data_IF_075093891373
#
_entry.id   IF_075093891373
#
_cell.length_a   1.000
_cell.length_b   1.000
_cell.length_c   1.000
_cell.angle_alpha   90.00
_cell.angle_beta   90.00
_cell.angle_gamma   90.00
#
_symmetry.space_group_name_H-M   'P 1'
#
loop_
_entity.id
_entity.type
_entity.pdbx_description
1 polymer ?
#
# COMPACT_ATOMS: atom_id res chain seq x y z
N UNK A 1 15.64 5.31 18.07
CA UNK A 1 14.59 4.73 18.18
C UNK A 1 13.70 5.02 17.16
N UNK A 2 12.98 4.26 16.58
CA UNK A 2 11.58 4.49 15.21
C UNK A 2 10.68 5.47 16.04
N UNK A 3 10.47 6.73 16.02
CA UNK A 3 9.48 7.10 16.76
C UNK A 3 8.28 7.36 15.37
N UNK A 4 6.96 7.36 16.12
CA UNK A 4 6.08 7.38 15.31
C UNK A 4 5.52 8.78 15.65
N UNK A 5 5.69 9.72 14.76
CA UNK A 5 5.59 10.98 14.45
C UNK A 5 5.77 11.96 13.46
N UNK A 6 5.07 12.93 12.95
CA UNK A 6 6.14 13.74 12.06
C UNK A 6 7.84 14.01 12.11
N UNK A 7 8.27 14.44 11.39
CA UNK A 7 9.15 14.62 11.09
C UNK A 7 9.49 16.11 12.20
N UNK A 8 10.69 16.69 12.93
CA UNK A 8 10.91 18.01 13.47
C UNK A 8 11.43 18.19 12.04
N UNK A 9 11.60 19.76 12.71
CA UNK A 9 12.53 20.59 11.13
C UNK A 9 13.55 20.14 10.56
N UNK A 10 14.44 19.63 11.87
CA UNK A 10 16.17 19.15 11.56
C UNK A 10 15.95 18.38 10.68
N UNK A 11 14.51 17.25 11.33
CA UNK A 11 14.66 15.76 10.30
C UNK A 11 14.37 15.94 9.01
N UNK A 12 13.37 17.05 8.76
CA UNK A 12 12.49 17.42 7.41
C UNK A 12 13.81 18.11 6.68
N UNK A 13 14.94 18.60 7.33
CA UNK A 13 15.91 19.40 6.75
C UNK A 13 16.86 18.24 6.22
N UNK A 14 17.23 17.15 7.14
CA UNK A 14 17.88 16.21 6.29
C UNK A 14 17.43 15.33 5.08
N UNK A 15 15.92 15.18 5.82
CA UNK A 15 15.74 14.51 4.52
C UNK A 15 15.71 15.03 3.06
N UNK A 16 15.30 16.74 3.38
CA UNK A 16 15.52 17.04 2.14
C UNK A 16 16.91 17.21 1.44
N UNK A 17 18.02 17.02 2.28
CA UNK A 17 18.86 17.20 2.19
C UNK A 17 19.18 15.98 1.17
N UNK A 18 18.98 14.87 1.77
CA UNK A 18 19.45 13.86 0.90
C UNK A 18 18.55 13.13 -0.08
N UNK A 19 17.27 13.84 -0.17
CA UNK A 19 16.54 13.62 -1.42
C UNK A 19 17.05 14.12 -2.48
N UNK A 20 17.68 15.83 -2.43
CA UNK A 20 18.32 16.74 -2.87
C UNK A 20 19.86 15.86 -4.14
N UNK A 21 20.31 15.17 -2.85
CA UNK A 21 21.82 14.83 -3.49
C UNK A 21 21.33 13.68 -4.36
N UNK A 22 19.88 12.80 -3.74
CA UNK A 22 19.62 11.68 -4.76
C UNK A 22 19.32 12.18 -6.36
N UNK A 23 18.38 13.59 -6.15
CA UNK A 23 18.31 13.95 -7.70
C UNK A 23 19.26 14.45 -8.71
N UNK A 24 20.39 15.18 -7.82
CA UNK A 24 21.59 15.56 -8.07
C UNK A 24 22.28 14.35 -8.93
N UNK A 25 22.14 13.30 -8.06
CA UNK A 25 22.88 11.88 -8.83
C UNK A 25 22.09 11.34 -9.57
N UNK A 26 21.06 11.78 -10.59
CA UNK A 26 20.26 11.32 -11.30
C UNK A 26 19.15 10.52 -10.83
N UNK A 27 18.56 10.67 -9.37
CA UNK A 27 17.17 9.56 -9.27
C UNK A 27 16.19 10.80 -10.20
N UNK A 28 15.05 9.94 -10.55
CA UNK A 28 14.29 10.67 -11.55
C UNK A 28 13.12 11.20 -10.71
N UNK A 29 13.45 10.90 -9.41
CA UNK A 29 11.98 11.78 -8.59
C UNK A 29 11.95 11.22 -7.24
N UNK A 30 10.49 10.86 -6.90
CA UNK A 30 10.88 10.53 -5.27
C UNK A 30 9.13 9.66 -5.10
N UNK A 31 9.44 8.54 -4.37
CA UNK A 31 8.13 7.88 -3.81
C UNK A 31 7.94 8.13 -2.69
N UNK A 32 6.53 8.05 -2.51
CA UNK A 32 5.89 8.01 -1.07
C UNK A 32 4.84 6.31 -0.81
N UNK A 33 4.64 6.02 0.34
CA UNK A 33 4.14 5.16 0.50
C UNK A 33 3.27 4.90 1.54
N UNK A 34 2.59 6.40 1.69
CA UNK A 34 1.32 6.82 2.60
C UNK A 34 0.55 5.75 3.16
N UNK A 35 0.40 4.74 2.84
CA UNK A 35 -0.81 3.64 3.09
C UNK A 35 -0.24 2.77 4.29
N UNK A 36 1.14 3.10 4.44
CA UNK A 36 1.77 2.14 5.44
C UNK A 36 2.21 3.08 6.52
N UNK A 37 2.06 1.86 8.10
CA UNK A 37 2.19 2.83 9.05
C UNK A 37 3.28 3.87 9.43
N UNK A 38 4.77 3.62 8.98
CA UNK A 38 5.69 4.26 9.15
C UNK A 38 5.91 5.50 8.31
N UNK A 39 4.64 5.76 7.08
CA UNK A 39 4.85 7.31 6.20
C UNK A 39 2.97 7.59 7.00
N UNK A 40 2.34 6.83 7.51
CA UNK A 40 0.97 7.10 7.26
C UNK A 40 1.18 8.72 8.02
N UNK A 41 1.95 8.72 9.16
CA UNK A 41 2.16 9.67 9.76
C UNK A 41 2.33 10.80 9.76
N UNK A 42 2.75 11.19 8.09
CA UNK A 42 3.95 11.84 7.61
C UNK A 42 2.28 12.98 7.20
N UNK A 43 2.75 14.12 7.62
CA UNK A 43 1.37 15.28 7.45
C UNK A 43 2.10 15.71 6.16
N UNK A 44 0.73 16.17 5.37
CA UNK A 44 0.45 16.91 3.98
C UNK A 44 1.60 18.15 3.83
N UNK A 45 2.04 18.75 4.46
CA UNK A 45 3.28 19.65 4.79
C UNK A 45 4.56 18.98 4.79
N UNK A 46 4.82 17.90 5.48
CA UNK A 46 6.03 16.94 5.55
C UNK A 46 6.41 16.54 4.09
N UNK A 47 5.42 16.16 3.13
CA UNK A 47 5.39 15.55 1.94
C UNK A 47 5.43 16.77 1.04
N UNK A 48 4.70 17.70 0.61
CA UNK A 48 4.97 19.26 0.20
C UNK A 48 6.25 19.47 0.16
N UNK A 49 7.11 19.50 1.55
CA UNK A 49 8.23 19.77 1.82
C UNK A 49 9.68 19.20 0.86
N UNK A 50 9.25 17.78 0.55
CA UNK A 50 10.13 17.02 -0.06
C UNK A 50 9.39 17.06 -1.81
N UNK A 51 8.65 16.76 -2.11
CA UNK A 51 8.25 16.88 -3.20
C UNK A 51 8.26 18.18 -4.21
N UNK A 52 8.93 19.42 -3.35
CA UNK A 52 9.29 20.91 -3.71
C UNK A 52 10.60 20.31 -3.96
N UNK A 53 11.43 19.39 -3.82
CA UNK A 53 12.67 19.43 -3.96
C UNK A 53 12.77 18.35 -5.47
N UNK A 54 11.49 17.68 -5.72
CA UNK A 54 11.28 17.02 -7.00
C UNK A 54 10.75 17.76 -8.18
N UNK A 55 10.37 19.05 -7.82
CA UNK A 55 10.53 19.96 -8.90
C UNK A 55 11.54 20.62 -9.24
N UNK A 56 12.28 21.05 -8.79
CA UNK A 56 13.28 21.64 -8.62
C UNK A 56 14.33 21.36 -9.85
N UNK A 57 14.11 19.45 -9.99
CA UNK A 57 15.02 19.18 -11.15
C UNK A 57 14.08 18.23 -12.01
N UNK A 58 12.48 19.17 -12.19
CA UNK A 58 11.38 18.66 -13.57
C UNK A 58 11.48 16.93 -12.73
N UNK A 59 11.48 16.10 -11.80
CA UNK A 59 11.12 14.72 -11.67
C UNK A 59 9.58 14.33 -11.77
N UNK A 60 9.28 13.61 -10.64
CA UNK A 60 8.74 12.89 -10.52
C UNK A 60 7.99 12.67 -9.32
N UNK A 61 7.32 12.94 -8.60
CA UNK A 61 6.06 12.00 -7.38
C UNK A 61 5.41 11.25 -7.55
N UNK A 62 6.12 10.04 -7.49
CA UNK A 62 5.01 8.83 -7.44
C UNK A 62 4.71 8.38 -5.68
N UNK A 63 3.00 8.12 -5.93
CA UNK A 63 2.94 8.21 -4.58
C UNK A 63 1.94 6.67 -4.27
N UNK A 64 2.22 5.55 -3.42
CA UNK A 64 1.14 5.28 -3.09
C UNK A 64 0.43 5.93 -1.49
N UNK A 65 -0.44 6.16 -2.55
CA UNK A 65 -1.59 7.17 -1.59
C UNK A 65 -2.31 6.44 -0.29
N UNK A 66 -2.74 7.30 0.79
CA UNK A 66 -2.37 7.25 2.08
C UNK A 66 -4.02 6.29 2.74
N UNK A 67 -4.67 6.20 1.84
CA UNK A 67 -5.95 5.68 1.49
C UNK A 67 -6.20 5.06 0.03
N UNK A 68 -7.31 3.44 -0.27
CA UNK A 68 -7.21 3.07 -1.34
C UNK A 68 -8.92 2.39 -1.19
N UNK A 69 -9.29 2.40 0.00
CA UNK A 69 -10.80 2.27 0.39
C UNK A 69 -11.81 3.12 1.08
N UNK A 70 -12.40 3.08 2.32
CA UNK A 70 -13.22 4.21 2.61
C UNK A 70 -12.29 5.81 2.31
N UNK A 71 -11.13 5.76 2.64
CA UNK A 71 -10.67 7.09 2.34
C UNK A 71 -10.16 7.39 0.77
N UNK A 72 -9.94 6.78 -0.08
CA UNK A 72 -10.10 6.99 -1.54
C UNK A 72 -9.59 8.07 -1.76
N UNK A 73 -11.00 8.75 -1.41
CA UNK A 73 -11.20 10.27 -2.28
C UNK A 73 -10.55 11.00 -1.52
N UNK A 74 -10.66 11.46 -0.27
CA UNK A 74 -9.82 12.39 0.75
C UNK A 74 -8.43 12.34 -0.17
N UNK A 75 -7.65 10.66 -0.09
CA UNK A 75 -6.19 10.52 -0.25
C UNK A 75 -5.75 11.36 -1.65
N UNK A 76 -7.02 11.17 -2.75
CA UNK A 76 -6.67 11.41 -3.88
C UNK A 76 -6.99 13.11 -4.02
N UNK A 77 -7.66 13.62 -3.10
CA UNK A 77 -7.92 15.00 -3.22
C UNK A 77 -6.20 15.65 -2.29
N UNK A 78 -5.81 14.86 -1.31
CA UNK A 78 -4.58 14.93 -0.53
C UNK A 78 -3.44 15.16 -1.60
N UNK A 79 -3.15 13.99 -2.44
CA UNK A 79 -2.32 14.42 -3.90
C UNK A 79 -2.63 15.48 -4.64
N UNK A 80 -3.63 15.43 -5.28
CA UNK A 80 -3.95 16.61 -5.84
C UNK A 80 -3.60 18.22 -4.98
N UNK A 81 -4.12 18.20 -4.16
CA UNK A 81 -3.54 19.65 -3.36
C UNK A 81 -1.94 19.62 -3.31
N UNK A 82 -0.92 18.45 -2.92
CA UNK A 82 -0.04 18.70 -2.87
C UNK A 82 0.94 18.98 -4.45
N UNK A 83 0.01 18.39 -5.36
CA UNK A 83 0.53 18.65 -6.69
C UNK A 83 0.73 20.14 -7.27
N UNK A 84 -0.93 20.81 -6.43
CA UNK A 84 -0.89 22.10 -6.89
C UNK A 84 0.05 22.70 -6.48
N UNK A 85 0.48 22.89 -4.99
CA UNK A 85 1.31 23.63 -3.83
C UNK A 85 2.79 23.31 -4.59
N UNK A 86 3.06 22.05 -4.67
CA UNK A 86 4.46 22.00 -5.67
C UNK A 86 4.70 22.08 -6.73
N UNK A 87 4.02 22.16 -7.86
CA UNK A 87 3.85 22.25 -9.12
C UNK A 87 4.86 21.04 -9.81
N UNK A 88 5.25 19.32 -8.61
CA UNK A 88 5.76 18.74 -9.58
C UNK A 88 4.51 17.73 -10.39
N UNK A 89 4.93 17.07 -11.20
CA UNK A 89 5.27 16.01 -12.11
C UNK A 89 4.32 15.02 -10.88
N UNK A 90 2.71 14.43 -11.35
CA UNK A 90 2.54 13.00 -10.02
C UNK A 90 2.07 11.90 -10.62
N UNK A 91 2.62 10.76 -10.51
CA UNK A 91 1.87 9.56 -10.57
C UNK A 91 1.10 8.63 -9.12
N UNK A 92 -0.12 8.92 -9.72
CA UNK A 92 -0.51 8.09 -8.59
C UNK A 92 -0.58 6.37 -8.51
N UNK A 93 0.45 5.35 -7.77
CA UNK A 93 1.20 4.03 -8.38
C UNK A 93 -0.42 3.32 -7.94
N UNK A 94 -0.44 2.68 -8.35
CA UNK A 94 -1.48 0.92 -8.52
C UNK A 94 -2.37 1.85 -8.67
N UNK A 95 -3.08 3.14 -9.34
CA UNK A 95 -4.74 3.06 -8.37
C UNK A 95 -5.75 2.62 -8.95
N UNK A 96 -6.29 2.27 -7.60
CA UNK A 96 -7.33 1.67 -7.27
C UNK A 96 -8.18 1.87 -6.14
N UNK A 97 -9.70 0.73 -6.43
CA UNK A 97 -10.71 1.60 -5.29
C UNK A 97 -10.85 -0.46 -4.54
N UNK A 98 -10.60 -0.49 -3.60
CA UNK A 98 -10.52 -1.65 -2.47
C UNK A 98 -12.01 -1.94 -2.12
N UNK A 99 -12.18 -3.61 -2.03
CA UNK A 99 -13.43 -3.52 -1.28
C UNK A 99 -14.85 -3.44 -2.02
N UNK A 100 -15.73 -4.20 -2.24
CA UNK A 100 -16.69 -4.12 -2.88
C UNK A 100 -17.77 -2.78 -2.23
N UNK A 101 -18.07 -2.51 -1.02
CA UNK A 101 -18.32 -0.82 -0.64
C UNK A 101 -17.81 -0.18 -1.45
N UNK A 102 -17.05 0.21 -1.77
CA UNK A 102 -15.76 1.34 -2.44
C UNK A 102 -15.57 1.48 -3.68
N UNK A 103 -15.90 0.10 -4.06
CA UNK A 103 -16.02 0.08 -5.90
C UNK A 103 -16.50 1.25 -6.87
N UNK A 104 -17.68 1.84 -6.03
CA UNK A 104 -18.32 2.72 -6.79
C UNK A 104 -17.56 4.18 -6.78
N UNK A 105 -16.63 4.13 -5.68
CA UNK A 105 -15.88 5.45 -5.74
C UNK A 105 -14.65 5.51 -6.34
N UNK A 106 -14.28 4.53 -7.07
CA UNK A 106 -12.72 4.52 -8.59
C UNK A 106 -13.29 5.92 -9.45
N UNK A 107 -14.80 5.50 -10.25
CA UNK A 107 -15.13 6.52 -10.95
C UNK A 107 -14.82 7.67 -10.87
N UNK A 108 -15.67 8.48 -9.46
CA UNK A 108 -15.34 9.86 -8.40
C UNK A 108 -14.02 10.16 -8.62
N UNK A 109 -12.72 9.22 -7.76
CA UNK A 109 -11.47 9.08 -8.17
C UNK A 109 -11.08 9.33 -9.44
N UNK A 110 -11.15 8.63 -10.68
CA UNK A 110 -10.58 9.22 -11.71
C UNK A 110 -11.52 10.48 -12.09
N UNK A 111 -12.22 10.62 -12.24
CA UNK A 111 -12.95 12.40 -12.62
C UNK A 111 -12.22 12.93 -11.58
N UNK A 112 -11.76 13.10 -10.22
CA UNK A 112 -10.99 14.22 -9.44
C UNK A 112 -9.21 14.17 -10.24
N UNK A 113 -8.97 13.34 -10.64
CA UNK A 113 -7.83 13.13 -10.99
C UNK A 113 -7.86 13.74 -12.85
N UNK A 114 -8.86 13.20 -13.84
CA UNK A 114 -9.21 14.21 -15.27
C UNK A 114 -9.18 15.94 -14.94
N UNK A 115 -9.86 15.68 -13.75
CA UNK A 115 -10.11 17.60 -13.52
C UNK A 115 -8.93 17.96 -13.36
N UNK A 116 -8.45 17.84 -12.26
CA UNK A 116 -6.98 18.09 -12.10
C UNK A 116 -5.62 18.15 -13.04
N UNK A 117 -6.00 17.73 -14.10
CA UNK A 117 -5.74 17.23 -15.49
C UNK A 117 -5.58 18.28 -16.60
N UNK A 118 -7.25 18.71 -16.15
CA UNK A 118 -7.68 19.75 -17.27
C UNK A 118 -7.23 21.25 -16.44
N UNK A 119 -6.73 21.21 -15.03
CA UNK A 119 -6.42 22.75 -14.70
C UNK A 119 -5.29 22.31 -14.87
N UNK A 120 -4.34 22.30 -15.23
CA UNK A 120 -2.91 22.17 -15.95
C UNK A 120 -1.80 21.62 -14.79
N UNK A 121 -2.52 20.25 -14.16
CA UNK A 121 -1.89 19.78 -13.09
C UNK A 121 -0.91 18.47 -14.13
N UNK A 122 0.27 18.08 -13.93
CA UNK A 122 1.08 16.80 -14.77
C UNK A 122 0.67 16.10 -13.89
N UNK A 123 -0.49 15.23 -13.57
CA UNK A 123 -1.08 14.40 -12.55
C UNK A 123 -1.17 12.59 -14.22
N UNK A 124 -0.63 11.71 -13.56
CA UNK A 124 -0.93 10.31 -14.08
C UNK A 124 -1.66 9.15 -13.25
N UNK A 125 -1.74 7.93 -13.45
CA UNK A 125 -1.48 6.93 -12.92
C UNK A 125 -1.40 5.47 -12.99
N UNK A 126 -0.81 4.88 -12.70
CA UNK A 126 -0.76 3.21 -13.43
C UNK A 126 -2.16 2.41 -12.53
N UNK A 127 -1.68 1.12 -13.52
CA UNK A 127 -2.62 -0.10 -12.94
C UNK A 127 -1.94 -1.30 -13.51
N UNK A 128 -2.31 -2.50 -12.49
CA UNK A 128 -1.82 -3.76 -13.14
C UNK A 128 -3.09 -4.56 -13.36
N UNK A 129 -2.89 -5.58 -14.54
CA UNK A 129 -4.36 -6.43 -14.75
C UNK A 129 -4.73 -7.16 -14.11
N UNK A 130 -5.46 -7.10 -12.78
CA UNK A 130 -5.20 -8.06 -11.91
C UNK A 130 -6.20 -7.51 -10.82
N UNK A 131 -7.30 -8.36 -10.59
CA UNK A 131 -8.25 -8.08 -9.26
C UNK A 131 -7.58 -8.19 -8.32
N UNK A 132 -6.51 -8.91 -7.96
CA UNK A 132 -5.47 -9.28 -6.55
C UNK A 132 -4.73 -8.37 -6.81
N UNK A 133 -4.68 -7.91 -5.19
CA UNK A 133 -3.60 -7.31 -4.68
C UNK A 133 -2.74 -7.77 -3.71
N UNK A 134 -1.12 -7.60 -3.51
CA UNK A 134 -0.47 -8.10 -3.00
C UNK A 134 -0.05 -7.20 -1.81
N UNK A 135 0.33 -7.42 -0.88
CA UNK A 135 0.78 -6.80 0.68
C UNK A 135 1.15 -7.52 1.62
N UNK A 136 1.84 -6.86 2.78
CA UNK A 136 2.34 -7.25 3.86
C UNK A 136 1.06 -7.54 4.54
N UNK A 137 0.62 -8.53 5.24
CA UNK A 137 -0.65 -9.26 6.03
C UNK A 137 -1.17 -8.18 7.40
N UNK A 138 0.22 -7.47 8.33
CA UNK A 138 -0.50 -6.70 8.79
C UNK A 138 -0.87 -5.20 8.40
N UNK A 139 -1.51 -4.97 7.20
CA UNK A 139 -2.50 -3.83 6.92
C UNK A 139 -3.69 -4.33 7.14
N UNK A 140 -4.45 -5.67 7.47
CA UNK A 140 -5.23 -5.89 7.80
C UNK A 140 -5.50 -5.42 9.28
N UNK A 141 -4.84 -5.51 10.19
CA UNK A 141 -4.88 -4.66 11.30
C UNK A 141 -4.96 -3.45 11.34
N UNK A 142 -5.98 -2.83 12.76
CA UNK A 142 -5.71 -1.35 13.15
C UNK A 142 -4.54 -0.62 12.81
N UNK A 143 -4.63 0.07 12.61
CA UNK A 143 -3.16 1.12 12.57
C UNK A 143 -2.73 0.83 13.55
N UNK A 144 -3.37 1.64 14.40
CA UNK A 144 -2.09 1.66 15.97
C UNK A 144 -1.50 0.76 16.17
N UNK A 145 -2.02 -0.83 16.06
CA UNK A 145 -1.00 -1.82 16.46
C UNK A 145 0.12 -1.53 15.59
N UNK A 146 0.64 -1.54 14.50
CA UNK A 146 1.65 -1.12 13.95
C UNK A 146 2.65 0.01 13.86
N UNK A 147 1.96 1.05 14.86
CA UNK A 147 2.82 2.30 14.83
C UNK A 147 4.30 2.00 15.39
N UNK A 148 4.97 2.85 15.06
CA UNK A 148 6.54 2.44 15.80
C UNK A 148 6.85 1.09 14.80
N UNK A 149 6.57 0.26 14.08
CA UNK A 149 6.82 -0.32 13.25
C UNK A 149 6.69 -1.89 13.71
N UNK A 150 7.35 -2.50 12.96
CA UNK A 150 7.24 -4.26 13.23
C UNK A 150 7.42 -4.55 14.56
N UNK A 151 8.71 -4.14 15.25
CA UNK A 151 9.29 -4.38 16.20
C UNK A 151 7.89 -4.06 17.59
N UNK A 152 7.30 -2.81 17.69
CA UNK A 152 6.44 -2.57 18.35
C UNK A 152 5.07 -3.39 17.52
N UNK A 153 4.70 -3.71 16.75
CA UNK A 153 3.87 -4.88 16.36
C UNK A 153 3.41 -5.56 16.96
N UNK A 154 5.38 -6.25 17.32
CA UNK A 154 5.47 -7.86 17.96
C UNK A 154 5.45 -7.51 19.11
N UNK A 155 5.62 -6.29 19.60
CA UNK A 155 5.24 -6.13 21.06
C UNK A 155 4.41 -6.13 21.83
N UNK A 156 3.20 -5.45 20.75
CA UNK A 156 1.82 -5.33 21.09
C UNK A 156 1.09 -6.56 21.19
N UNK A 157 1.43 -7.12 20.19
CA UNK A 157 0.74 -8.69 19.89
C UNK A 157 0.89 -10.05 21.12
N UNK A 158 1.95 -9.33 22.08
CA UNK A 158 2.28 -10.19 22.90
C UNK A 158 1.68 -10.27 24.16
N UNK A 159 0.70 -8.95 24.00
CA UNK A 159 0.04 -8.65 25.10
C UNK A 159 -1.51 -9.34 24.81
N UNK A 160 -1.79 -9.96 25.93
CA UNK A 160 -3.57 -10.91 25.71
C UNK A 160 -4.20 -9.42 25.76
N UNK A 161 -4.52 -8.10 26.49
CA UNK A 161 -5.35 -7.16 26.36
C UNK A 161 -5.34 -6.71 24.81
N UNK A 162 -4.40 -6.43 24.61
CA UNK A 162 -4.17 -5.95 23.15
C UNK A 162 -4.96 -6.98 22.21
N UNK A 163 -4.71 -7.76 22.03
CA UNK A 163 -5.05 -8.96 21.19
C UNK A 163 -6.64 -8.75 21.57
N UNK A 164 -7.31 -8.94 22.61
CA UNK A 164 -8.72 -8.17 22.57
C UNK A 164 -8.97 -7.43 21.77
N UNK A 165 -8.59 -6.39 22.31
CA UNK A 165 -9.08 -4.90 21.65
C UNK A 165 -8.78 -5.38 20.09
N UNK A 166 -7.90 -5.63 19.16
CA UNK A 166 -7.54 -5.98 18.26
C UNK A 166 -8.55 -6.59 17.23
N UNK A 167 -8.86 -8.01 18.07
CA UNK A 167 -10.12 -8.32 17.58
C UNK A 167 -11.03 -7.71 17.75
N UNK A 168 -11.77 -7.23 18.76
CA UNK A 168 -12.77 -6.49 18.97
C UNK A 168 -12.97 -5.14 17.26
N UNK A 169 -11.95 -4.79 17.26
CA UNK A 169 -11.84 -3.56 16.32
C UNK A 169 -11.82 -4.13 14.51
N UNK A 170 -11.10 -5.38 14.43
CA UNK A 170 -11.06 -6.02 13.43
C UNK A 170 -12.66 -6.45 12.98
N UNK A 171 -13.14 -7.41 13.87
CA UNK A 171 -14.73 -7.36 14.06
C UNK A 171 -15.81 -6.26 13.53
N UNK A 172 -15.22 -4.96 13.72
CA UNK A 172 -16.35 -4.03 13.51
C UNK A 172 -16.01 -3.55 11.81
N UNK A 173 -14.86 -3.57 11.36
CA UNK A 173 -14.36 -2.90 10.08
C UNK A 173 -14.68 -4.49 9.03
N UNK A 174 -15.84 -4.79 9.03
CA UNK A 174 -16.33 -6.12 8.46
C UNK A 174 -16.20 -5.72 6.98
N UNK A 175 -15.69 -4.99 6.49
CA UNK A 175 -15.35 -4.69 4.69
C UNK A 175 -14.52 -5.13 4.38
N UNK A 176 -13.54 -5.81 5.23
CA UNK A 176 -12.07 -6.91 4.51
C UNK A 176 -12.70 -8.10 4.89
N UNK A 177 -13.05 -9.13 3.65
CA UNK A 177 -13.38 -10.47 3.94
C UNK A 177 -11.80 -10.95 4.44
N UNK A 178 -11.00 -10.89 5.24
CA UNK A 178 -9.83 -11.15 5.49
C UNK A 178 -9.99 -12.60 5.46
N UNK A 179 -11.10 -13.54 5.93
CA UNK A 179 -11.07 -15.32 5.57
C UNK A 179 -10.65 -15.57 4.21
N UNK A 180 -10.74 -14.86 3.07
CA UNK A 180 -10.16 -14.84 2.06
C UNK A 180 -9.00 -14.71 1.69
N UNK A 181 -8.30 -14.13 2.16
CA UNK A 181 -6.47 -13.61 1.91
C UNK A 181 -6.23 -14.59 1.99
N UNK A 182 -4.99 -14.96 0.92
CA UNK A 182 -4.67 -15.98 0.79
C UNK A 182 -3.23 -15.60 1.31
N UNK A 183 -2.64 -16.38 2.09
CA UNK A 183 -1.06 -16.21 2.80
C UNK A 183 -0.06 -16.67 1.54
N UNK A 184 0.77 -15.43 0.64
CA UNK A 184 1.68 -15.89 -0.12
C UNK A 184 3.33 -16.15 0.70
N UNK A 185 3.68 -15.58 1.47
CA UNK A 185 4.60 -16.36 1.97
C UNK A 185 4.86 -15.60 2.93
N UNK A 186 5.07 -17.00 4.58
CA UNK A 186 5.36 -16.53 5.91
C UNK A 186 6.92 -16.83 6.15
N UNK A 187 7.61 -16.23 6.62
CA UNK A 187 9.18 -16.81 6.90
C UNK A 187 8.49 -17.84 9.03
N UNK A 188 7.81 -17.26 9.22
CA UNK A 188 7.85 -18.37 10.25
C UNK A 188 7.38 -19.70 9.91
N UNK A 189 7.05 -20.21 8.67
CA UNK A 189 6.09 -21.23 8.67
C UNK A 189 5.82 -21.33 6.68
N UNK A 190 6.50 -21.91 5.69
CA UNK A 190 6.16 -21.59 4.15
C UNK A 190 4.95 -22.49 4.08
N UNK A 191 4.59 -23.76 5.29
CA UNK A 191 3.13 -24.52 4.87
C UNK A 191 1.92 -23.70 5.19
N UNK A 192 2.06 -22.30 5.84
CA UNK A 192 1.00 -21.32 4.88
C UNK A 192 0.90 -21.01 3.64
N UNK A 193 1.63 -20.96 3.15
CA UNK A 193 1.80 -20.15 1.96
C UNK A 193 0.86 -21.47 0.76
N UNK A 194 -0.40 -20.45 -0.24
CA UNK A 194 -1.48 -20.91 -0.89
C UNK A 194 -3.01 -21.18 0.15
N UNK A 195 -2.60 -21.39 1.63
CA UNK A 195 -3.64 -21.63 2.21
C UNK A 195 -4.43 -20.05 2.59
N UNK A 196 -5.70 -20.02 2.50
CA UNK A 196 -6.62 -19.02 2.77
C UNK A 196 -6.25 -18.38 4.63
N UNK A 197 -6.44 -17.22 5.06
CA UNK A 197 -7.08 -17.00 6.95
C UNK A 197 -8.42 -17.79 7.17
N UNK A 198 -8.94 -18.33 6.38
CA UNK A 198 -10.40 -19.31 6.91
C UNK A 198 -9.97 -20.45 7.35
N UNK A 199 -8.51 -21.07 6.11
CA UNK A 199 -8.28 -22.35 6.48
C UNK A 199 -7.29 -22.41 7.54
N UNK A 200 -6.44 -21.64 7.98
CA UNK A 200 -5.57 -21.31 8.88
C UNK A 200 -5.97 -21.77 9.78
N UNK A 201 -6.92 -20.63 10.37
CA UNK A 201 -8.07 -20.72 11.54
C UNK A 201 -8.61 -22.00 12.00
N UNK A 202 -9.04 -22.45 11.17
CA UNK A 202 -9.61 -24.16 11.35
C UNK A 202 -8.50 -25.13 11.38
N UNK A 203 -7.51 -25.09 10.95
CA UNK A 203 -6.61 -25.71 11.32
C UNK A 203 -6.26 -25.63 12.91
N UNK A 204 -6.05 -24.26 12.94
CA UNK A 204 -5.24 -23.83 14.18
C UNK A 204 -6.43 -24.01 15.87
N UNK A 205 -7.55 -23.83 14.93
CA UNK A 205 -8.83 -24.07 16.33
C UNK A 205 -8.81 -22.95 16.50
N UNK A 206 -8.91 -21.55 15.60
CA UNK A 206 -8.65 -20.28 16.51
C UNK A 206 -10.04 -19.44 15.51
N UNK A 207 -9.86 -18.18 15.79
CA UNK A 207 -10.76 -17.48 14.87
C UNK A 207 -9.78 -16.93 13.68
N UNK A 208 -10.24 -15.93 12.60
CA UNK A 208 -9.61 -15.63 11.38
C UNK A 208 -8.58 -14.14 12.22
N UNK A 209 -8.89 -13.48 13.23
CA UNK A 209 -8.44 -12.49 13.56
C UNK A 209 -6.76 -13.22 14.70
N UNK A 210 -7.31 -14.34 14.99
CA UNK A 210 -6.64 -14.67 16.26
C UNK A 210 -5.33 -15.61 15.14
N UNK A 211 -5.84 -15.92 14.18
CA UNK A 211 -4.99 -16.77 13.49
C UNK A 211 -3.65 -15.67 12.48
N UNK A 212 -4.67 -14.75 12.49
CA UNK A 212 -3.70 -13.60 11.45
C UNK A 212 -2.55 -13.16 12.83
N UNK A 213 -2.77 -12.86 13.86
CA UNK A 213 -2.03 -12.05 14.87
C UNK A 213 -0.97 -13.70 15.60
N UNK A 214 -1.16 -14.68 15.34
CA UNK A 214 -0.52 -15.78 15.81
C UNK A 214 0.43 -15.69 14.29
N UNK A 215 -0.09 -15.80 13.08
CA UNK A 215 1.05 -15.76 12.03
C UNK A 215 2.45 -14.56 12.09
N UNK A 216 1.46 -13.47 12.13
CA UNK A 216 2.52 -11.93 13.10
C UNK A 216 3.33 -12.09 13.83
N UNK A 217 2.98 -12.99 14.81
CA UNK A 217 3.72 -12.46 15.70
C UNK A 217 4.81 -14.22 15.77
N UNK A 218 4.67 -14.98 15.34
CA UNK A 218 5.80 -16.19 14.32
C UNK A 218 6.40 -15.59 13.74
N UNK A 219 6.40 -14.99 12.88
CA UNK A 219 7.05 -14.41 11.37
C UNK A 219 7.79 -13.36 11.73
N UNK A 220 7.41 -12.36 12.88
CA UNK A 220 7.62 -11.01 13.61
C UNK A 220 6.96 -10.05 12.45
N UNK A 221 5.89 -9.91 12.14
CA UNK A 221 5.38 -9.10 11.39
C UNK A 221 5.96 -9.40 9.28
N UNK A 222 6.60 -10.62 9.08
CA UNK A 222 7.21 -11.08 7.78
C UNK A 222 5.99 -11.71 7.08
N UNK A 223 4.78 -11.41 6.47
CA UNK A 223 3.79 -12.29 6.00
C UNK A 223 3.48 -11.37 4.92
N UNK A 224 3.70 -11.87 3.70
CA UNK A 224 3.14 -11.19 2.43
C UNK A 224 1.45 -12.21 2.19
N UNK A 225 0.62 -11.59 1.66
CA UNK A 225 -0.94 -11.91 1.19
C UNK A 225 -1.49 -11.59 -0.10
N UNK A 226 -2.13 -12.15 -0.40
CA UNK A 226 -2.99 -11.32 -1.74
C UNK A 226 -4.12 -11.73 -1.40
N UNK A 227 -4.86 -10.86 -2.11
CA UNK A 227 -6.43 -9.59 -1.61
C UNK A 227 -6.72 -9.85 -2.83
N UNK A 228 -8.39 -10.71 -2.83
CA UNK A 228 -9.01 -10.72 -4.42
C UNK A 228 -10.25 -9.46 -3.70
N UNK A 229 -9.86 -8.11 -4.39
CA UNK A 229 -10.51 -6.90 -3.83
C UNK A 229 -10.98 -5.99 -4.71
N UNK A 230 -10.48 -5.77 -6.08
CA UNK A 230 -10.67 -5.19 -7.08
C UNK A 230 -12.16 -5.98 -7.55
N UNK A 231 -12.98 -4.66 -8.40
CA UNK A 231 -13.68 -4.93 -9.42
C UNK A 231 -12.96 -5.08 -10.40
N UNK A 232 -13.40 -6.17 -11.39
CA UNK A 232 -12.66 -6.71 -12.78
C UNK A 232 -13.22 -5.00 -13.87
N UNK A 233 -14.37 -4.85 -13.65
CA UNK A 233 -14.53 -2.83 -14.55
C UNK A 233 -14.02 -2.39 -13.87
N UNK A 234 -13.59 -2.22 -12.79
CA UNK A 234 -12.57 -0.80 -12.45
C UNK A 234 -11.62 -0.89 -13.34
N UNK A 235 -10.99 -1.96 -13.03
CA UNK A 235 -9.13 -2.35 -13.59
C UNK A 235 -9.18 -2.18 -14.86
N UNK A 236 -10.10 -2.94 -15.74
CA UNK A 236 -10.30 -2.81 -17.38
C UNK A 236 -10.98 -0.94 -17.25
N UNK A 237 -11.59 -0.64 -16.75
CA UNK A 237 -11.85 1.29 -16.89
C UNK A 237 -10.18 1.68 -16.87
N UNK A 238 -9.97 1.79 -15.88
CA UNK A 238 -8.25 2.29 -15.48
C UNK A 238 -7.49 1.74 -16.92
N UNK A 239 -7.11 0.80 -16.86
CA UNK A 239 -6.72 -0.19 -18.65
C UNK A 239 -6.85 0.38 -19.32
N UNK A 240 -7.98 1.11 -19.56
CA UNK A 240 -8.02 1.63 -21.06
C UNK A 240 -8.23 3.43 -20.80
N UNK A 241 -7.93 3.93 -19.88
CA UNK A 241 -8.17 5.50 -19.74
C UNK A 241 -6.92 6.23 -19.72
N UNK A 242 -6.97 7.44 -20.44
CA UNK A 242 -5.95 7.64 -21.32
C UNK A 242 -4.53 8.51 -20.78
N UNK A 243 -5.49 8.70 -19.08
CA UNK A 243 -3.90 9.13 -18.09
C UNK A 243 -3.34 7.89 -17.55
N UNK A 244 -3.68 6.61 -17.94
CA UNK A 244 -3.13 5.21 -17.64
C UNK A 244 -2.15 4.63 -18.08
N UNK A 245 -0.78 4.15 -17.14
CA UNK A 245 -0.04 3.31 -17.83
C UNK A 245 -0.02 1.97 -16.90
N UNK A 246 0.32 0.90 -17.80
CA UNK A 246 0.27 -0.26 -17.46
C UNK A 246 1.51 -0.66 -16.57
N UNK A 247 0.97 -0.58 -15.48
CA UNK A 247 2.35 -1.48 -14.82
C UNK A 247 2.16 -2.86 -14.21
N UNK A 248 3.24 -3.41 -13.99
CA UNK A 248 3.41 -4.70 -12.94
C UNK A 248 3.49 -4.60 -11.81
N UNK A 249 3.53 -3.38 -10.97
CA UNK A 249 3.46 -3.80 -9.55
C UNK A 249 4.23 -4.97 -9.24
N UNK A 250 4.67 -5.59 -10.11
CA UNK A 250 5.20 -6.91 -9.56
C UNK A 250 6.77 -6.67 -8.66
N UNK A 251 6.93 -7.62 -7.75
CA UNK A 251 8.66 -7.71 -6.88
C UNK A 251 9.13 -8.38 -7.98
N UNK A 252 10.35 -7.92 -7.40
CA UNK A 252 11.80 -8.71 -8.19
C UNK A 252 11.81 -10.11 -7.38
N UNK A 253 12.16 -11.32 -8.10
CA UNK A 253 12.01 -12.80 -7.39
C UNK A 253 13.40 -12.63 -8.47
N UNK A 254 14.19 -13.58 -7.17
CA UNK A 254 15.48 -14.21 -7.94
C UNK A 254 15.29 -16.13 -7.23
N UNK A 255 16.16 -16.31 -8.95
CA UNK A 255 15.79 -17.80 -9.09
C UNK A 255 15.81 -18.88 -7.90
N UNK A 256 16.70 -18.23 -7.08
CA UNK A 256 16.93 -19.18 -5.44
C UNK A 256 15.48 -18.87 -4.87
N UNK A 257 14.28 -17.89 -4.86
CA UNK A 257 12.94 -17.89 -3.98
C UNK A 257 12.23 -19.36 -4.71
N UNK A 258 12.25 -19.54 -5.81
CA UNK A 258 11.27 -20.83 -5.99
C UNK A 258 11.44 -21.77 -5.36
N UNK A 259 12.62 -22.45 -5.02
CA UNK A 259 13.14 -22.97 -3.62
C UNK A 259 12.21 -22.92 -2.33
N UNK A 260 12.05 -21.40 -1.89
CA UNK A 260 11.06 -21.42 -0.74
C UNK A 260 9.87 -21.19 -0.40
N UNK A 261 9.30 -22.32 -2.00
CA UNK A 261 7.50 -22.09 -1.39
C UNK A 261 7.12 -21.00 -1.78
N UNK A 262 6.99 -19.82 -1.69
CA UNK A 262 6.34 -18.32 -1.98
C UNK A 262 5.51 -18.79 -3.05
N UNK A 263 4.53 -17.79 -2.79
CA UNK A 263 3.58 -17.71 -3.85
C UNK A 263 4.25 -16.24 -4.84
N UNK A 264 4.22 -16.26 -5.88
CA UNK A 264 4.60 -14.98 -6.66
C UNK A 264 3.18 -14.79 -7.03
N UNK A 265 2.96 -13.64 -7.22
CA UNK A 265 1.89 -12.80 -7.98
C UNK A 265 2.30 -12.84 -9.22
N UNK A 266 1.22 -13.07 -9.91
CA UNK A 266 1.23 -13.33 -11.23
C UNK A 266 1.46 -11.98 -12.06
N UNK A 267 1.07 -11.13 -11.75
CA UNK A 267 1.34 -9.95 -12.01
C UNK A 267 2.99 -9.35 -12.17
N UNK A 268 3.95 -10.46 -11.66
CA UNK A 268 5.40 -10.19 -11.37
C UNK A 268 5.75 -10.70 -12.65
N UNK A 269 5.18 -11.32 -13.81
CA UNK A 269 5.69 -12.08 -14.86
C UNK A 269 4.81 -11.80 -16.48
N UNK A 270 3.63 -11.81 -15.87
CA UNK A 270 2.62 -11.92 -16.42
C UNK A 270 1.60 -10.51 -16.99
N UNK A 271 1.99 -9.30 -16.24
CA UNK A 271 1.07 -8.13 -16.50
C UNK A 271 1.13 -7.17 -18.10
N UNK A 272 2.10 -7.20 -18.67
CA UNK A 272 2.26 -6.81 -19.87
C UNK A 272 1.51 -7.46 -21.05
N UNK A 273 1.60 -9.02 -20.69
CA UNK A 273 0.80 -10.22 -21.74
C UNK A 273 -0.22 -10.95 -21.66
N UNK A 274 -1.07 -10.07 -20.33
CA UNK A 274 -1.88 -10.19 -19.89
C UNK A 274 -3.12 -8.75 -19.81
N UNK A 275 -2.59 -7.97 -20.32
CA UNK A 275 -2.91 -6.20 -20.83
C UNK A 275 -3.18 -6.88 -22.48
N UNK A 276 -2.28 -7.13 -23.05
CA UNK A 276 -2.48 -6.88 -25.05
C UNK A 276 -3.05 -8.40 -24.97
#
# INVERSE_FOLDING_TARGET
HDEFRAATRDELAKMRYTLRQALEEGALGFSTGLAYSHAKVATSEEVSALVEEVERVGGVWASHIRGEAEELLPAVNETIQIARESGAAVEISHFKAMGKAHWPNFASAVKMVENAREDGLNITFDCYPYTITGSVLYTVLPDWVEEGGRRELVKRLKDPSVRIKVMEEMRKVRYYEYENVRVAMSTADPAFAGKTIARIAREQGVSGEEAIMNMLLAAEGRVVSFMDTLSEENVEAALKHPLSFVASDGAGYRESDEKKGFLVHPRSFGAFPRFL
#
